data_IF_088251662277
#
_entry.id   IF_088251662277
#
_cell.length_a   1.000
_cell.length_b   1.000
_cell.length_c   1.000
_cell.angle_alpha   90.00
_cell.angle_beta   90.00
_cell.angle_gamma   90.00
#
_symmetry.space_group_name_H-M   'P 1'
#
loop_
_entity.id
_entity.type
_entity.pdbx_description
1 polymer ?
#
# COMPACT_ATOMS: atom_id res chain seq x y z
N UNK A 1 -20.58 -2.53 7.71
CA UNK A 1 -21.54 -3.83 6.74
C UNK A 1 -22.71 -2.94 6.12
N UNK A 2 -23.46 -2.07 6.69
CA UNK A 2 -24.51 -1.58 5.87
C UNK A 2 -24.13 -0.16 4.83
N UNK A 3 -22.69 0.41 4.51
CA UNK A 3 -22.94 1.23 3.69
C UNK A 3 -23.77 0.79 2.16
N UNK A 4 -24.07 1.85 1.54
CA UNK A 4 -24.35 2.11 0.28
C UNK A 4 -23.56 1.52 -0.53
N UNK A 5 -22.34 2.32 -0.60
CA UNK A 5 -21.15 1.67 -1.00
C UNK A 5 -20.48 0.71 -1.18
N UNK A 6 -20.26 0.36 -0.23
CA UNK A 6 -19.72 -1.60 0.43
C UNK A 6 -20.40 -2.35 -0.32
N UNK A 7 -21.97 -2.53 -0.53
CA UNK A 7 -23.31 -3.53 -0.47
C UNK A 7 -22.96 -3.04 -2.34
N UNK A 8 -22.99 -2.17 -2.94
CA UNK A 8 -23.14 -2.00 -4.41
C UNK A 8 -21.50 -2.35 -4.94
N UNK A 9 -20.59 -1.73 -4.68
CA UNK A 9 -19.75 -2.51 -4.86
C UNK A 9 -19.33 -4.30 -4.85
N UNK A 10 -19.69 -4.64 -3.93
CA UNK A 10 -19.77 -6.15 -3.55
C UNK A 10 -20.76 -7.04 -4.47
N UNK A 11 -21.42 -6.28 -5.00
CA UNK A 11 -22.52 -7.24 -6.11
C UNK A 11 -21.48 -7.16 -7.58
N UNK A 12 -20.75 -5.77 -7.99
CA UNK A 12 -19.77 -6.08 -9.17
C UNK A 12 -18.72 -6.72 -9.35
N UNK A 13 -18.31 -7.29 -10.25
CA UNK A 13 -16.99 -7.69 -10.23
C UNK A 13 -16.04 -6.39 -10.12
N UNK A 14 -15.61 -5.62 -9.21
CA UNK A 14 -14.24 -4.72 -9.08
C UNK A 14 -13.69 -5.16 -7.62
N UNK A 15 -12.18 -4.99 -8.07
CA UNK A 15 -11.50 -4.63 -6.83
C UNK A 15 -11.46 -4.14 -5.72
N UNK A 16 -12.24 -3.30 -5.74
CA UNK A 16 -12.60 -2.15 -4.68
C UNK A 16 -12.48 -2.41 -3.41
N UNK A 17 -13.47 -3.57 -3.18
CA UNK A 17 -13.95 -4.00 -2.34
C UNK A 17 -12.60 -5.23 -1.33
N UNK A 18 -12.10 -5.56 -2.59
CA UNK A 18 -10.79 -6.64 -2.16
C UNK A 18 -9.70 -5.76 -1.75
N UNK A 19 -9.41 -4.26 -2.12
CA UNK A 19 -8.24 -3.33 -1.92
C UNK A 19 -8.81 -2.73 -0.67
N UNK A 20 -9.63 -2.64 -0.34
CA UNK A 20 -10.59 -1.95 1.14
C UNK A 20 -10.26 -3.06 2.45
N UNK A 21 -10.33 -4.48 2.13
CA UNK A 21 -10.10 -5.49 3.01
C UNK A 21 -8.71 -5.83 3.17
N UNK A 22 -7.81 -4.92 1.94
CA UNK A 22 -6.14 -6.03 2.07
C UNK A 22 -5.54 -4.01 2.85
N UNK A 23 -6.02 -2.83 2.42
CA UNK A 23 -6.15 -1.99 3.59
C UNK A 23 -6.22 -2.51 4.99
N UNK A 24 -7.63 -3.04 5.33
CA UNK A 24 -7.74 -3.21 7.17
C UNK A 24 -7.10 -4.18 7.50
N UNK A 25 -7.22 -5.31 6.46
CA UNK A 25 -6.41 -6.41 6.90
C UNK A 25 -4.16 -5.99 7.51
N UNK A 26 -4.28 -5.38 6.53
CA UNK A 26 -2.48 -4.72 6.56
C UNK A 26 -2.58 -3.68 7.60
N UNK A 27 -3.13 -2.85 7.65
CA UNK A 27 -3.28 -2.15 8.89
C UNK A 27 -3.58 -2.78 10.08
N UNK A 28 -4.79 -3.02 10.26
CA UNK A 28 -4.71 -4.04 11.50
C UNK A 28 -3.64 -4.62 11.95
N UNK A 29 -2.85 -5.47 11.05
CA UNK A 29 -2.11 -6.54 11.47
C UNK A 29 -0.47 -5.66 11.66
N UNK A 30 -0.20 -4.53 11.30
CA UNK A 30 0.84 -3.75 11.30
C UNK A 30 0.50 -2.82 12.72
N UNK A 31 -0.77 -2.91 12.86
CA UNK A 31 -0.80 -2.03 14.37
C UNK A 31 -0.80 -2.63 15.73
N UNK A 32 -1.11 -4.12 15.27
CA UNK A 32 -1.02 -5.07 16.39
C UNK A 32 0.36 -5.55 16.39
N UNK A 33 1.33 -5.39 15.45
CA UNK A 33 2.42 -5.58 15.50
C UNK A 33 3.32 -4.17 16.08
N UNK A 34 2.94 -3.39 15.85
CA UNK A 34 3.73 -1.92 16.80
C UNK A 34 3.29 -2.06 18.65
N UNK A 35 1.98 -2.58 19.22
CA UNK A 35 1.52 -2.70 20.33
C UNK A 35 2.94 -3.91 21.02
N UNK A 36 3.11 -4.83 20.38
CA UNK A 36 3.97 -5.93 20.66
C UNK A 36 5.06 -6.82 20.11
N UNK A 37 6.01 -6.31 19.36
CA UNK A 37 7.32 -6.39 18.41
C UNK A 37 7.26 -8.10 18.45
N UNK A 38 6.71 -9.14 18.72
CA UNK A 38 6.94 -10.48 18.84
C UNK A 38 7.09 -10.75 17.02
N UNK A 39 8.03 -11.92 17.29
CA UNK A 39 8.21 -12.30 15.73
C UNK A 39 6.98 -12.91 15.18
N UNK A 40 5.89 -13.19 15.70
CA UNK A 40 4.51 -13.68 15.51
C UNK A 40 4.07 -12.86 14.98
N UNK A 41 3.81 -11.54 15.75
CA UNK A 41 2.96 -10.28 15.01
C UNK A 41 4.18 -9.84 13.94
N UNK A 42 5.39 -10.14 13.90
CA UNK A 42 5.97 -9.57 12.72
C UNK A 42 5.53 -10.27 11.02
N UNK A 43 5.57 -11.74 11.71
CA UNK A 43 5.63 -12.44 10.61
C UNK A 43 4.02 -12.29 10.13
N UNK A 44 2.85 -12.18 10.75
CA UNK A 44 1.40 -11.96 10.66
C UNK A 44 1.20 -11.08 9.97
N UNK A 45 2.28 -9.39 10.59
CA UNK A 45 2.24 -8.36 9.72
C UNK A 45 2.95 -8.34 8.12
N UNK A 46 3.89 -9.36 7.91
CA UNK A 46 4.54 -9.21 6.35
C UNK A 46 3.59 -9.94 5.41
N UNK A 47 2.84 -11.24 6.15
CA UNK A 47 2.01 -12.17 5.59
C UNK A 47 1.01 -11.00 5.05
N UNK A 48 0.19 -10.16 5.71
CA UNK A 48 -1.07 -9.25 5.82
C UNK A 48 -0.43 -8.45 4.65
N UNK A 49 0.67 -8.00 4.69
CA UNK A 49 1.07 -6.97 3.50
C UNK A 49 1.47 -7.61 2.40
N UNK A 50 2.11 -8.63 2.30
CA UNK A 50 2.31 -9.72 1.21
C UNK A 50 0.72 -9.74 0.71
N UNK A 51 -0.38 -9.81 0.81
CA UNK A 51 -1.82 -10.66 0.90
C UNK A 51 -2.52 -9.22 0.43
N UNK A 52 -2.48 -7.86 0.86
CA UNK A 52 -2.59 -7.39 0.84
C UNK A 52 -1.81 -6.53 -0.95
N UNK A 53 -0.47 -6.44 -1.25
CA UNK A 53 -0.08 -6.51 -2.52
C UNK A 53 -1.10 -7.24 -3.80
N UNK A 54 -0.89 -8.48 -3.70
CA UNK A 54 -1.33 -9.41 -4.31
C UNK A 54 -3.01 -9.09 -4.96
N UNK A 55 -4.15 -8.54 -4.25
CA UNK A 55 -5.56 -8.21 -3.86
C UNK A 55 -5.69 -6.89 -5.31
N UNK A 56 -4.30 -5.78 -4.68
CA UNK A 56 -4.53 -4.81 -5.83
C UNK A 56 -3.05 -3.62 -5.85
N UNK A 57 -2.94 -3.37 -7.00
CA UNK A 57 -1.38 -3.00 -7.00
C UNK A 57 -1.60 -1.79 -6.63
N UNK A 58 -2.49 -1.20 -6.29
CA UNK A 58 -2.57 0.31 -5.65
C UNK A 58 -2.27 -0.11 -4.08
N UNK A 59 -2.14 -1.04 -3.11
CA UNK A 59 -2.19 -1.07 -1.71
C UNK A 59 -0.41 -0.91 -1.68
N UNK A 60 0.42 -1.13 -2.70
CA UNK A 60 1.72 -0.28 -2.40
C UNK A 60 1.51 0.94 -1.46
N UNK A 61 0.53 1.80 -1.71
CA UNK A 61 0.82 2.65 -0.29
C UNK A 61 0.79 2.49 0.76
N UNK A 62 0.89 1.23 1.43
CA UNK A 62 1.01 0.34 2.59
C UNK A 62 2.12 0.72 3.45
N UNK A 63 2.98 0.72 1.94
CA UNK A 63 4.59 1.00 2.43
C UNK A 63 4.94 2.39 2.99
N UNK A 64 4.26 3.88 2.41
CA UNK A 64 4.47 4.97 3.35
C UNK A 64 3.62 5.17 4.14
N UNK A 65 2.70 4.03 4.13
CA UNK A 65 1.52 4.53 5.68
C UNK A 65 2.49 3.78 6.74
N UNK A 66 3.07 2.59 6.44
CA UNK A 66 3.61 2.20 7.75
C UNK A 66 5.21 2.52 8.18
N UNK A 67 5.65 3.60 7.12
CA UNK A 67 6.98 4.28 7.43
C UNK A 67 6.17 5.23 8.71
N UNK A 68 5.18 6.36 8.20
CA UNK A 68 4.27 7.24 8.85
C UNK A 68 3.95 6.90 10.33
N UNK A 69 3.41 5.61 10.20
CA UNK A 69 2.88 4.61 11.67
C UNK A 69 4.57 4.59 12.08
N UNK A 70 5.30 4.25 11.80
CA UNK A 70 6.58 4.31 12.59
C UNK A 70 7.48 4.76 13.09
N UNK A 71 7.20 5.87 12.54
CA UNK A 71 7.64 7.57 13.01
C UNK A 71 6.81 7.89 13.78
N UNK A 72 5.68 8.78 13.97
CA UNK A 72 4.37 8.45 14.57
C UNK A 72 4.82 7.81 15.88
N UNK A 73 4.95 6.35 15.99
CA UNK A 73 4.77 5.54 16.89
C UNK A 73 6.36 5.71 17.97
N UNK A 74 7.26 5.73 17.09
CA UNK A 74 8.50 6.44 17.77
C UNK A 74 8.74 7.89 18.86
N UNK A 75 7.33 8.48 18.27
CA UNK A 75 7.84 9.96 18.82
C UNK A 75 6.81 10.16 19.72
N UNK A 76 5.85 9.23 19.93
CA UNK A 76 4.70 8.92 21.27
C UNK A 76 5.60 8.57 22.21
N UNK A 77 6.39 7.45 21.62
CA UNK A 77 7.02 6.75 22.65
C UNK A 77 7.96 7.62 23.40
N UNK A 78 8.48 8.55 22.97
CA UNK A 78 9.45 9.49 22.91
C UNK A 78 8.41 10.84 24.00
N UNK A 79 7.71 10.99 23.70
CA UNK A 79 6.42 11.74 24.36
C UNK A 79 6.04 11.38 25.85
N UNK A 80 5.52 10.23 25.69
CA UNK A 80 5.32 9.49 26.96
C UNK A 80 6.14 8.58 27.61
N UNK A 81 7.07 8.56 27.68
CA UNK A 81 8.46 8.64 28.55
C UNK A 81 8.94 9.39 29.52
N UNK A 82 8.82 10.33 29.14
CA UNK A 82 8.48 11.65 30.24
C UNK A 82 10.34 12.03 30.45
N UNK A 83 10.65 11.92 29.19
CA UNK A 83 12.41 12.11 29.60
C UNK A 83 12.69 13.82 29.51
N UNK A 84 12.97 14.24 30.80
CA UNK A 84 13.70 15.57 30.70
C UNK A 84 15.02 15.45 30.22
N UNK A 85 15.27 14.94 29.26
CA UNK A 85 16.40 14.54 28.73
C UNK A 85 16.88 16.34 27.65
N UNK A 86 18.37 16.06 27.16
CA UNK A 86 18.37 17.61 26.12
C UNK A 86 18.27 16.92 24.95
N UNK A 87 18.00 17.50 23.96
CA UNK A 87 17.43 17.79 22.45
C UNK A 87 18.39 16.24 21.79
N UNK A 88 20.06 16.59 22.21
CA UNK A 88 20.62 15.51 21.84
C UNK A 88 20.47 13.97 22.11
N UNK A 89 20.09 14.10 22.62
CA UNK A 89 19.55 12.74 23.35
C UNK A 89 18.29 12.01 23.05
N UNK A 90 17.32 12.99 22.79
CA UNK A 90 15.99 12.76 22.30
C UNK A 90 16.44 12.30 20.41
N UNK A 91 17.01 12.96 20.16
CA UNK A 91 17.40 12.87 18.98
C UNK A 91 18.26 11.04 19.08
N UNK A 92 18.82 10.91 19.45
CA UNK A 92 19.80 9.92 19.31
C UNK A 92 18.72 9.06 20.17
N UNK A 93 17.93 8.96 20.77
CA UNK A 93 16.86 7.62 21.10
C UNK A 93 16.24 7.67 19.69
N UNK A 94 15.67 8.53 18.99
CA UNK A 94 14.71 8.21 17.95
C UNK A 94 15.29 7.74 16.55
N UNK A 95 16.36 8.22 16.24
CA UNK A 95 17.31 7.54 15.28
C UNK A 95 17.21 5.98 15.69
N UNK A 96 17.65 5.43 16.78
CA UNK A 96 17.71 4.33 17.28
C UNK A 96 16.42 3.50 17.45
N UNK A 97 15.48 3.80 18.03
CA UNK A 97 14.18 3.46 17.64
C UNK A 97 13.98 3.17 16.67
N UNK A 98 14.19 4.50 15.18
CA UNK A 98 13.42 3.89 14.34
C UNK A 98 14.37 3.19 13.42
N UNK A 99 15.35 3.06 13.88
CA UNK A 99 16.80 2.51 13.11
C UNK A 99 16.28 0.87 13.81
N UNK A 100 15.96 0.35 15.02
CA UNK A 100 15.07 -0.74 15.34
C UNK A 100 14.00 -1.15 14.22
N UNK A 101 13.07 -0.10 14.29
CA UNK A 101 11.51 -0.35 13.81
C UNK A 101 12.28 -0.72 12.29
N UNK A 102 12.69 0.53 11.77
CA UNK A 102 12.83 0.41 9.99
C UNK A 102 13.26 -0.89 9.97
N UNK A 103 14.56 -1.93 10.32
CA UNK A 103 14.73 -3.67 10.25
C UNK A 103 13.79 -3.81 10.14
N UNK A 104 12.95 -3.72 10.92
CA UNK A 104 11.29 -4.84 11.03
C UNK A 104 10.82 -4.82 9.86
N UNK A 105 10.77 -3.42 9.66
CA UNK A 105 9.86 -2.91 8.46
C UNK A 105 10.11 -4.02 7.20
N UNK A 106 11.62 -3.38 7.08
CA UNK A 106 12.47 -4.46 5.62
C UNK A 106 11.93 -5.88 6.17
N UNK A 107 11.86 -6.13 7.02
CA UNK A 107 11.63 -7.92 7.10
C UNK A 107 9.84 -8.02 6.77
N UNK A 108 9.16 -7.25 7.32
CA UNK A 108 7.87 -7.14 6.81
C UNK A 108 7.93 -7.38 5.46
N UNK A 109 8.72 -6.19 4.82
CA UNK A 109 8.20 -6.26 3.29
C UNK A 109 9.40 -7.61 2.83
N UNK A 110 9.89 -8.16 3.30
CA UNK A 110 11.12 -9.54 2.50
C UNK A 110 10.00 -10.46 2.91
N UNK A 111 9.39 -10.33 3.88
CA UNK A 111 8.15 -11.77 4.18
C UNK A 111 6.79 -11.39 2.77
N UNK A 112 6.50 -10.31 2.71
CA UNK A 112 5.41 -10.18 1.60
C UNK A 112 5.96 -10.01 0.48
N UNK A 113 7.11 -9.78 0.05
CA UNK A 113 7.86 -10.13 -1.25
C UNK A 113 8.16 -11.81 -1.59
N UNK A 114 8.11 -12.38 -0.52
CA UNK A 114 8.83 -14.01 -0.49
C UNK A 114 6.83 -14.31 -0.95
N UNK A 115 5.77 -14.13 -0.49
CA UNK A 115 3.93 -14.39 -1.13
C UNK A 115 3.96 -14.11 -2.00
N UNK A 116 4.77 -12.98 -2.81
CA UNK A 116 4.29 -12.40 -4.22
C UNK A 116 5.10 -13.20 -5.36
N UNK A 117 6.23 -13.53 -4.41
CA UNK A 117 7.37 -14.17 -5.71
C UNK A 117 6.91 -15.44 -5.46
N UNK A 118 6.57 -16.49 -4.69
CA UNK A 118 5.79 -17.70 -4.88
C UNK A 118 4.63 -17.95 -5.52
N UNK A 119 3.53 -17.31 -5.69
CA UNK A 119 2.19 -16.88 -6.41
C UNK A 119 2.58 -16.39 -7.68
N UNK A 120 3.73 -15.25 -8.10
CA UNK A 120 3.83 -15.11 -9.15
C UNK A 120 5.11 -15.88 -10.39
N UNK A 121 5.28 -17.01 -9.29
CA UNK A 121 6.19 -18.46 -9.96
C UNK A 121 4.53 -18.70 -10.76
N UNK A 122 3.91 -19.28 -10.19
CA UNK A 122 2.72 -19.85 -10.96
C UNK A 122 2.41 -19.20 -12.02
N UNK A 123 2.54 -17.55 -11.85
CA UNK A 123 2.03 -16.80 -13.12
C UNK A 123 3.40 -17.19 -13.87
N UNK A 124 3.81 -16.74 -14.00
CA UNK A 124 5.01 -16.51 -14.94
C UNK A 124 5.34 -18.33 -15.88
N UNK A 125 4.51 -19.60 -15.10
CA UNK A 125 4.94 -20.61 -14.97
C UNK A 125 4.95 -21.06 -16.62
N UNK A 126 4.15 -21.11 -17.45
CA UNK A 126 3.77 -21.26 -19.27
C UNK A 126 4.16 -20.40 -19.67
N UNK A 127 4.88 -18.94 -19.13
CA UNK A 127 4.94 -17.53 -20.19
C UNK A 127 6.41 -17.31 -20.86
N UNK A 128 6.92 -17.69 -21.74
CA UNK A 128 8.12 -17.70 -22.54
C UNK A 128 9.46 -16.54 -21.91
N UNK A 129 9.93 -16.53 -21.84
CA UNK A 129 10.93 -15.34 -21.09
C UNK A 129 11.29 -14.40 -21.92
N UNK A 130 11.56 -14.51 -23.43
CA UNK A 130 11.55 -13.65 -24.31
C UNK A 130 10.44 -12.60 -24.35
N UNK A 131 9.53 -13.77 -24.88
CA UNK A 131 8.18 -12.82 -25.04
C UNK A 131 7.81 -12.16 -23.90
N UNK A 132 7.87 -12.21 -22.48
CA UNK A 132 7.64 -11.53 -21.29
C UNK A 132 8.53 -10.37 -21.01
N UNK A 133 10.06 -10.61 -21.60
CA UNK A 133 10.80 -9.34 -22.11
C UNK A 133 10.84 -8.12 -23.33
N UNK A 134 9.75 -8.88 -23.91
CA UNK A 134 9.31 -7.75 -25.42
C UNK A 134 7.74 -7.04 -25.17
N UNK A 135 7.09 -8.18 -24.06
CA UNK A 135 5.75 -7.18 -23.69
C UNK A 135 5.99 -6.31 -22.56
N UNK A 136 7.04 -6.42 -21.64
CA UNK A 136 7.38 -5.59 -20.76
C UNK A 136 8.18 -4.35 -21.42
N UNK A 137 8.69 -4.61 -22.30
CA UNK A 137 9.66 -3.34 -22.90
C UNK A 137 8.77 -2.50 -23.70
N UNK A 138 8.03 -3.43 -24.62
CA UNK A 138 6.81 -2.48 -25.04
C UNK A 138 5.79 -1.60 -24.45
N UNK A 139 5.43 -2.76 -23.57
CA UNK A 139 4.05 -1.62 -22.47
C UNK A 139 4.62 -0.80 -21.69
N UNK A 140 6.23 -0.64 -20.90
CA UNK A 140 7.13 0.09 -20.63
C UNK A 140 8.03 1.17 -21.85
N UNK A 141 7.40 1.37 -22.64
CA UNK A 141 8.22 2.22 -23.37
C UNK A 141 8.21 3.52 -23.42
N UNK A 142 6.58 4.12 -22.73
CA UNK A 142 6.10 5.34 -22.76
C UNK A 142 6.33 5.75 -21.35
N UNK A 143 6.89 4.52 -20.21
CA UNK A 143 6.85 4.87 -19.15
C UNK A 143 7.96 6.05 -18.56
N UNK A 144 8.33 7.29 -17.65
CA UNK A 144 8.81 8.85 -17.82
C UNK A 144 10.09 7.94 -17.02
N UNK A 145 9.98 7.46 -16.14
CA UNK A 145 11.40 6.87 -15.01
C UNK A 145 11.73 5.63 -15.75
N UNK A 146 13.33 5.80 -16.45
CA UNK A 146 13.66 4.60 -17.17
C UNK A 146 14.35 4.20 -16.35
N UNK A 147 15.01 4.08 -15.11
CA UNK A 147 15.62 3.50 -14.16
C UNK A 147 14.72 2.53 -13.49
N UNK A 148 13.69 2.67 -13.27
CA UNK A 148 12.26 1.78 -13.23
C UNK A 148 12.35 0.63 -14.04
N UNK A 149 12.17 0.72 -15.34
CA UNK A 149 11.66 0.43 -16.49
C UNK A 149 13.18 -1.01 -16.68
N UNK A 150 14.64 -0.21 -16.46
CA UNK A 150 15.67 -0.57 -16.40
C UNK A 150 15.87 -1.91 -15.84
N UNK A 151 15.33 -1.45 -14.23
CA UNK A 151 15.38 -2.04 -13.05
C UNK A 151 14.32 -3.42 -13.25
N UNK A 152 13.40 -3.15 -14.16
CA UNK A 152 11.89 -4.57 -14.45
C UNK A 152 12.55 -5.33 -15.88
N UNK A 153 13.18 -4.90 -16.53
CA UNK A 153 13.40 -5.56 -17.64
C UNK A 153 14.90 -6.76 -17.07
N UNK A 154 15.85 -5.99 -16.39
CA UNK A 154 16.64 -6.31 -15.92
C UNK A 154 16.03 -7.72 -14.73
N UNK A 155 15.36 -7.59 -14.11
CA UNK A 155 14.58 -8.54 -13.10
C UNK A 155 14.36 -9.92 -14.25
N UNK A 156 13.40 -9.63 -15.34
CA UNK A 156 13.20 -10.38 -15.99
C UNK A 156 13.83 -11.00 -17.02
N UNK A 157 15.40 -10.69 -17.03
CA UNK A 157 16.17 -11.42 -17.75
C UNK A 157 16.68 -12.39 -16.58
N UNK A 158 16.53 -12.15 -15.28
CA UNK A 158 16.78 -13.17 -14.31
C UNK A 158 15.75 -14.31 -14.06
N UNK A 159 16.35 -15.71 -14.34
CA UNK A 159 15.63 -16.50 -13.85
C UNK A 159 14.50 -16.61 -12.67
N UNK A 160 15.27 -16.30 -11.55
CA UNK A 160 14.74 -16.52 -9.90
C UNK A 160 13.97 -14.94 -10.06
N UNK A 161 14.34 -13.97 -10.39
CA UNK A 161 13.64 -13.02 -10.01
C UNK A 161 12.22 -12.45 -11.44
N UNK A 162 12.74 -12.64 -12.08
CA UNK A 162 11.42 -12.60 -13.14
C UNK A 162 9.61 -12.88 -12.92
N UNK A 163 9.53 -13.94 -11.69
CA UNK A 163 8.45 -13.38 -10.94
C UNK A 163 7.94 -12.15 -10.25
N UNK A 164 8.95 -11.27 -9.85
CA UNK A 164 9.20 -10.58 -9.15
C UNK A 164 8.98 -9.39 -9.84
N UNK A 165 9.93 -9.43 -11.39
CA UNK A 165 9.75 -8.48 -12.39
C UNK A 165 8.39 -8.44 -13.03
N UNK A 166 7.59 -9.53 -13.22
CA UNK A 166 5.85 -9.42 -13.86
C UNK A 166 5.26 -8.86 -12.49
N UNK A 167 5.36 -8.81 -11.05
CA UNK A 167 4.63 -8.10 -10.26
C UNK A 167 5.00 -6.12 -10.35
N UNK A 168 6.38 -5.88 -10.51
CA UNK A 168 6.57 -4.75 -10.56
C UNK A 168 6.34 -4.25 -12.01
N UNK A 169 5.88 -5.10 -13.24
CA UNK A 169 5.82 -4.44 -14.34
C UNK A 169 4.04 -4.38 -14.11
N UNK A 170 3.67 -5.16 -13.02
CA UNK A 170 1.83 -4.70 -13.06
C UNK A 170 2.05 -3.28 -12.15
N UNK A 171 2.61 -3.15 -11.04
CA UNK A 171 2.78 -2.11 -10.47
C UNK A 171 3.12 -0.79 -11.42
N UNK A 172 4.29 -0.80 -12.17
CA UNK A 172 4.61 0.26 -12.59
C UNK A 172 3.42 0.79 -14.18
N UNK A 173 2.57 -0.35 -14.47
CA UNK A 173 1.29 -0.10 -15.49
C UNK A 173 0.14 0.74 -14.56
N UNK A 174 0.08 0.76 -13.44
CA UNK A 174 -0.86 1.42 -12.22
C UNK A 174 -0.38 2.85 -12.10
N UNK A 175 0.87 2.82 -11.90
CA UNK A 175 2.32 4.15 -11.77
C UNK A 175 1.80 5.47 -12.76
N UNK A 176 1.97 4.96 -14.24
CA UNK A 176 1.86 4.93 -15.42
C UNK A 176 0.51 5.54 -15.73
N UNK A 177 -0.59 4.95 -15.53
CA UNK A 177 -2.08 4.86 -15.79
C UNK A 177 -2.07 6.57 -14.80
N UNK A 178 -2.20 6.01 -13.20
CA UNK A 178 -2.46 7.07 -12.19
C UNK A 178 -1.46 8.66 -13.01
N UNK A 179 -0.24 8.41 -13.64
CA UNK A 179 0.58 9.33 -13.44
C UNK A 179 -0.24 10.65 -15.32
N UNK A 180 -1.24 9.52 -15.77
CA UNK A 180 -1.88 10.08 -17.47
C UNK A 180 -3.02 10.66 -16.83
N UNK A 181 -3.58 10.50 -15.83
CA UNK A 181 -4.73 11.17 -15.27
C UNK A 181 -5.90 10.25 -15.73
N UNK A 182 -7.42 10.11 -15.17
CA UNK A 182 -8.88 9.85 -15.64
C UNK A 182 -9.71 10.88 -15.59
N UNK A 183 -10.35 11.01 -16.69
CA UNK A 183 -11.57 11.95 -17.20
C UNK A 183 -12.62 11.42 -16.05
N UNK A 184 -12.73 12.78 -15.15
CA UNK A 184 -13.84 12.36 -14.07
C UNK A 184 -14.93 13.57 -14.19
N UNK A 185 -16.39 13.10 -14.20
CA UNK A 185 -17.54 13.60 -13.82
C UNK A 185 -17.93 14.54 -12.49
N UNK A 186 -18.01 15.42 -12.58
CA UNK A 186 -18.52 16.08 -11.17
C UNK A 186 -19.10 17.58 -10.62
N UNK A 187 -20.35 16.97 -10.76
CA UNK A 187 -21.64 18.52 -10.62
C UNK A 187 -21.68 18.73 -11.87
N UNK A 188 -21.99 18.08 -12.31
CA UNK A 188 -22.29 18.49 -14.02
C UNK A 188 -21.21 18.82 -15.18
N UNK A 189 -20.23 18.68 -14.16
CA UNK A 189 -18.40 19.04 -15.52
C UNK A 189 -17.46 17.83 -15.71
N UNK A 190 -16.78 17.48 -16.90
CA UNK A 190 -16.34 16.55 -17.11
C UNK A 190 -14.28 17.36 -16.81
N UNK A 191 -13.87 17.03 -16.59
CA UNK A 191 -12.38 17.40 -16.70
C UNK A 191 -11.07 15.90 -15.99
N UNK A 192 -10.02 15.90 -16.90
CA UNK A 192 -8.72 15.00 -16.92
C UNK A 192 -8.58 15.24 -15.41
N UNK A 193 -8.17 16.55 -15.32
CA UNK A 193 -7.25 16.96 -14.14
C UNK A 193 -7.99 16.89 -12.50
N UNK A 194 -9.29 17.03 -12.46
CA UNK A 194 -10.30 16.60 -11.56
C UNK A 194 -10.12 17.58 -10.22
N UNK A 195 -10.60 17.34 -9.46
CA UNK A 195 -10.96 18.74 -8.50
C UNK A 195 -10.13 18.16 -6.96
N UNK A 196 -10.09 18.53 -5.89
CA UNK A 196 -9.49 19.09 -4.81
C UNK A 196 -11.00 18.70 -3.86
N UNK A 197 -12.10 19.05 -4.20
CA UNK A 197 -13.49 18.86 -3.50
C UNK A 197 -13.78 17.27 -3.86
N UNK A 198 -13.61 16.82 -5.03
CA UNK A 198 -14.30 15.45 -5.16
C UNK A 198 -14.10 14.76 -4.33
N UNK A 199 -13.28 14.46 -3.45
CA UNK A 199 -13.60 13.29 -2.47
C UNK A 199 -13.90 13.15 -1.62
N UNK A 200 -13.55 14.22 -0.88
CA UNK A 200 -14.94 14.77 0.32
C UNK A 200 -16.05 15.13 -0.26
N UNK A 201 -16.26 15.59 -1.13
CA UNK A 201 -17.81 15.79 -1.75
C UNK A 201 -18.44 14.31 -1.73
N UNK A 202 -17.90 13.75 -2.36
CA UNK A 202 -18.24 12.19 -2.58
C UNK A 202 -18.49 11.41 -1.64
N UNK A 203 -17.57 11.73 -0.72
CA UNK A 203 -17.66 10.68 0.63
C UNK A 203 -19.00 11.06 1.39
N UNK A 204 -19.08 12.75 1.24
CA UNK A 204 -20.43 12.84 2.27
C UNK A 204 -21.99 13.01 0.95
N UNK A 205 -21.85 12.60 0.32
CA UNK A 205 -23.27 11.97 -0.66
C UNK A 205 -23.40 10.74 -0.43
N UNK A 206 -22.24 10.09 -0.76
CA UNK A 206 -22.15 8.33 -1.25
C UNK A 206 -22.92 7.80 -0.18
N UNK A 207 -22.35 8.27 1.66
CA UNK A 207 -22.43 7.38 2.52
C UNK A 207 -23.79 7.94 3.52
N UNK A 208 -24.62 7.10 3.89
CA UNK A 208 -25.19 7.65 4.61
C UNK A 208 -25.54 8.46 5.78
N UNK A 209 -26.46 9.50 6.22
CA UNK A 209 -26.70 10.50 7.54
C UNK A 209 -26.01 9.70 8.83
N UNK A 210 -26.75 8.61 8.76
CA UNK A 210 -26.30 7.76 9.73
C UNK A 210 -24.74 7.12 10.38
N UNK A 211 -24.05 6.93 8.86
CA UNK A 211 -22.86 6.49 9.22
C UNK A 211 -22.04 8.01 9.72
N UNK A 212 -22.62 9.17 9.20
CA UNK A 212 -21.47 10.18 9.36
C UNK A 212 -21.94 10.72 10.54
N UNK A 213 -23.40 10.39 11.72
CA UNK A 213 -23.47 10.49 12.88
C UNK A 213 -22.62 9.56 13.64
N UNK A 214 -22.47 8.38 12.92
CA UNK A 214 -21.35 7.48 14.17
C UNK A 214 -19.92 7.98 14.20
N UNK A 215 -19.51 8.53 12.98
CA UNK A 215 -18.47 8.44 12.70
C UNK A 215 -17.93 9.80 13.71
N UNK A 216 -18.32 10.42 13.96
CA UNK A 216 -18.75 11.88 14.53
C UNK A 216 -19.04 11.22 15.80
N UNK A 217 -19.50 10.14 16.70
CA UNK A 217 -19.88 10.32 17.44
C UNK A 217 -18.44 9.56 18.00
N UNK A 218 -17.45 8.14 17.24
CA UNK A 218 -16.99 8.10 17.59
C UNK A 218 -15.11 8.89 17.81
N UNK A 219 -15.64 9.64 17.07
CA UNK A 219 -14.69 10.49 17.34
C UNK A 219 -14.76 11.58 18.43
N UNK A 220 -15.26 11.41 19.58
CA UNK A 220 -15.81 11.72 20.17
C UNK A 220 -15.16 11.57 21.83
N UNK A 221 -15.15 10.04 21.39
CA UNK A 221 -14.98 8.97 22.68
C UNK A 221 -13.73 8.65 22.94
N UNK A 222 -12.86 9.20 21.90
CA UNK A 222 -11.07 8.93 21.83
C UNK A 222 -10.52 10.51 22.19
#
# INVERSE_FOLDING_TARGET
AFSPTFLAHSRYVTTDLAAAFGFFIGIAAFLRFLEKQTFQRLLVAGIAFGVAQLLKFSLFLLVPIYGIFSLLWVFLQLEDGGYEIGLREKIKYFAREFGILFTKLVLIGLIGLVLIHLLYVWHVWNYPQARQFRDAEFILSSFGIRAFVNLDLWMIKNEILRPLGQYLLGLLMVVQRAAGGNTTYYLGEVSAAGWLSYFPVAYLLKETIAFHLLTXXXXKIY
#
